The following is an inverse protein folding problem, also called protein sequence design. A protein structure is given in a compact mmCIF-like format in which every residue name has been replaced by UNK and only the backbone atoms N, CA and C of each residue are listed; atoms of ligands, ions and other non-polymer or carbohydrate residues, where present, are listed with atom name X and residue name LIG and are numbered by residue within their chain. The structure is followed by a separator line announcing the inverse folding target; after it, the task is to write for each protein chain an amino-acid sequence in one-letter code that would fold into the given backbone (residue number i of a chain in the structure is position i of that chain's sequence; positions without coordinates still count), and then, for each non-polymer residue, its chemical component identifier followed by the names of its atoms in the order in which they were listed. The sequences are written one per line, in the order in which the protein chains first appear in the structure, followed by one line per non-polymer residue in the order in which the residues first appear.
data_IF_329779957748
#
_entry.id   IF_329779957748
#
_cell.length_a   1.000
_cell.length_b   1.000
_cell.length_c   1.000
_cell.angle_alpha   90.00
_cell.angle_beta   90.00
_cell.angle_gamma   90.00
#
_symmetry.space_group_name_H-M   'P 1'
#
loop_
_entity.id
_entity.type
_entity.pdbx_description
1 polymer ?
#
# COMPACT_ATOMS: atom_id res chain seq x y z
N UNK A 1 -15.39 22.69 21.50
CA UNK A 1 -14.67 21.76 20.57
C UNK A 1 -13.11 23.44 20.60
N UNK A 2 -12.22 22.06 20.72
CA UNK A 2 -10.89 22.74 20.65
C UNK A 2 -10.62 23.33 19.21
N UNK A 3 -10.60 22.45 18.42
CA UNK A 3 -10.68 22.64 16.91
C UNK A 3 -11.63 21.48 15.98
N UNK A 4 -11.70 21.96 14.94
CA UNK A 4 -12.22 21.14 13.90
C UNK A 4 -11.14 20.45 12.77
N UNK A 5 -11.10 19.55 12.27
CA UNK A 5 -10.26 19.53 11.12
C UNK A 5 -10.64 18.48 10.43
N UNK A 6 -9.55 18.42 9.04
CA UNK A 6 -10.25 17.19 8.32
C UNK A 6 -9.16 16.83 7.59
N UNK A 7 -9.62 16.10 6.88
CA UNK A 7 -8.09 15.37 5.76
C UNK A 7 -8.47 14.27 4.63
N UNK A 8 -7.52 14.54 3.93
CA UNK A 8 -7.66 13.14 2.73
C UNK A 8 -7.29 11.62 3.21
N UNK A 9 -8.58 11.57 2.11
CA UNK A 9 -8.06 9.46 2.61
C UNK A 9 -7.66 9.24 1.60
N UNK A 10 -6.25 8.29 1.42
CA UNK A 10 -6.68 8.35 -0.38
C UNK A 10 -6.79 6.87 -0.35
N UNK A 11 -7.57 6.39 -1.43
CA UNK A 11 -8.32 5.46 -1.41
C UNK A 11 -7.91 4.96 -2.79
N UNK A 12 -8.04 3.52 -3.45
CA UNK A 12 -8.24 2.80 -4.72
C UNK A 12 -9.64 2.78 -4.69
N UNK A 13 -10.01 2.33 -5.95
CA UNK A 13 -11.80 2.22 -6.44
C UNK A 13 -12.05 0.87 -5.84
N UNK A 14 -11.21 -0.09 -5.57
CA UNK A 14 -11.93 -1.58 -4.60
C UNK A 14 -11.42 -1.32 -3.21
N UNK A 15 -10.84 -0.65 -2.59
CA UNK A 15 -10.25 -0.39 -1.11
C UNK A 15 -9.37 -0.90 -0.79
N UNK A 16 -8.92 -1.62 -1.73
CA UNK A 16 -7.65 -2.37 -1.46
C UNK A 16 -6.22 -1.27 -1.89
N UNK A 17 -5.40 -1.22 -0.94
CA UNK A 17 -4.26 -0.36 -0.98
C UNK A 17 -3.65 -1.18 -2.27
N UNK A 18 -2.31 -0.56 -2.48
CA UNK A 18 -1.63 -0.53 -3.53
C UNK A 18 -0.48 -0.66 -3.22
N UNK A 19 0.17 -1.90 -3.24
CA UNK A 19 1.90 -2.44 -2.51
C UNK A 19 2.22 -3.35 -3.69
N UNK A 20 3.83 -2.45 -3.75
CA UNK A 20 4.73 -3.55 -5.03
C UNK A 20 5.42 -2.35 -5.83
N UNK A 21 6.46 -3.52 -6.25
CA UNK A 21 7.05 -2.25 -7.52
C UNK A 21 5.92 -1.59 -8.85
N UNK A 22 6.62 -0.55 -9.00
CA UNK A 22 5.57 0.41 -10.04
C UNK A 22 6.16 -0.47 -11.76
N UNK A 23 5.17 -0.93 -12.75
CA UNK A 23 5.28 -1.73 -14.00
C UNK A 23 6.30 -0.70 -14.72
N UNK A 24 7.39 -1.22 -15.44
CA UNK A 24 8.24 -0.09 -15.90
C UNK A 24 9.08 0.48 -15.75
N UNK A 25 9.18 0.71 -14.44
CA UNK A 25 9.72 1.67 -13.80
C UNK A 25 10.88 0.77 -12.33
N UNK A 26 12.28 0.90 -13.07
CA UNK A 26 12.95 -0.06 -12.09
C UNK A 26 13.35 0.29 -10.37
N UNK A 27 13.48 0.53 -9.42
CA UNK A 27 13.33 1.15 -7.95
C UNK A 27 12.51 1.29 -8.07
N UNK A 28 11.64 1.34 -8.04
CA UNK A 28 10.06 2.51 -7.81
C UNK A 28 9.14 1.46 -7.43
N UNK A 29 8.41 2.01 -6.18
CA UNK A 29 7.79 1.05 -5.28
C UNK A 29 6.54 2.48 -5.03
N UNK A 30 5.25 1.45 -5.05
CA UNK A 30 4.34 2.05 -4.26
C UNK A 30 3.81 1.38 -2.84
N UNK A 31 3.30 2.38 -2.16
CA UNK A 31 2.60 2.02 -0.68
C UNK A 31 1.66 2.98 -1.07
N UNK A 32 0.58 2.96 -1.30
CA UNK A 32 -0.87 4.05 -1.35
C UNK A 32 -1.80 3.31 -1.39
N UNK A 33 -3.19 4.35 -1.02
CA UNK A 33 -4.31 3.74 -0.83
C UNK A 33 -5.20 3.22 0.11
N UNK A 34 -4.35 3.06 1.16
CA UNK A 34 -5.51 2.07 2.33
C UNK A 34 -6.48 2.70 2.87
N UNK A 35 -6.70 4.56 2.78
CA UNK A 35 -8.24 4.75 3.13
C UNK A 35 -8.65 4.87 4.48
N UNK A 36 -9.47 4.41 4.80
CA UNK A 36 -9.49 4.90 6.14
C UNK A 36 -8.57 3.80 7.50
N UNK A 37 -7.93 2.97 6.87
CA UNK A 37 -7.38 1.69 7.55
C UNK A 37 -5.80 1.88 7.63
N UNK A 38 -5.34 2.68 7.19
CA UNK A 38 -3.87 3.48 6.62
C UNK A 38 -2.82 3.08 8.06
N UNK A 39 -3.78 3.66 9.33
CA UNK A 39 -2.65 2.72 10.97
C UNK A 39 -2.56 1.70 11.05
N UNK A 40 -4.40 0.93 11.39
CA UNK A 40 -4.46 -0.07 10.93
C UNK A 40 -3.17 -1.07 10.55
N UNK A 41 -3.32 -0.86 9.29
CA UNK A 41 -2.77 -1.88 8.38
C UNK A 41 -1.22 -1.39 8.29
N UNK A 42 -0.31 -0.18 9.00
CA UNK A 42 0.58 0.13 8.57
C UNK A 42 1.86 -0.75 9.07
N UNK A 43 1.68 -1.20 9.81
CA UNK A 43 3.02 -2.71 10.14
C UNK A 43 2.70 -3.63 9.18
N UNK A 44 1.90 -4.54 8.79
CA UNK A 44 1.43 -5.36 7.85
C UNK A 44 2.39 -4.88 6.49
N UNK A 45 2.01 -3.60 6.00
CA UNK A 45 1.89 -3.23 4.86
C UNK A 45 3.80 -2.71 4.45
N UNK A 46 4.35 -2.24 6.03
CA UNK A 46 5.85 -1.90 6.20
C UNK A 46 6.71 -3.36 5.67
N UNK A 47 6.03 -4.03 7.04
CA UNK A 47 6.71 -5.50 7.01
C UNK A 47 6.56 -6.25 5.04
N UNK A 48 5.66 -6.11 4.32
CA UNK A 48 5.29 -6.62 3.44
C UNK A 48 6.49 -5.76 1.89
N UNK A 49 6.09 -4.36 2.29
CA UNK A 49 7.59 -3.98 1.34
C UNK A 49 8.70 -4.06 1.58
N UNK A 50 9.10 -3.99 2.82
CA UNK A 50 10.58 -4.24 3.23
C UNK A 50 11.06 -5.73 2.54
N UNK A 51 10.13 -6.94 3.06
CA UNK A 51 10.63 -8.13 1.89
C UNK A 51 10.75 -7.78 0.47
N UNK A 52 9.25 -7.58 -0.27
CA UNK A 52 9.48 -7.00 -1.53
C UNK A 52 10.54 -6.63 -2.05
N UNK A 53 11.26 -5.22 -1.34
CA UNK A 53 12.22 -4.47 -1.67
C UNK A 53 13.77 -5.03 -1.17
N UNK A 54 13.90 -5.90 -0.44
CA UNK A 54 14.58 -6.79 0.18
C UNK A 54 15.02 -7.62 -0.86
N UNK A 55 13.67 -8.41 -1.70
CA UNK A 55 14.02 -9.81 -2.26
C UNK A 55 13.78 -11.28 -1.16
N UNK A 56 13.12 -10.84 -0.16
CA UNK A 56 12.51 -11.96 1.28
C UNK A 56 11.29 -12.07 0.44
N UNK A 57 11.21 -13.43 0.89
CA UNK A 57 9.90 -14.44 1.06
C UNK A 57 8.94 -13.08 1.94
N UNK A 58 8.04 -12.74 1.20
CA UNK A 58 6.69 -12.33 2.01
C UNK A 58 6.07 -12.91 3.02
N UNK A 59 5.20 -12.61 4.16
CA UNK A 59 4.94 -13.45 4.97
C UNK A 59 2.84 -13.56 4.39
N UNK A 60 2.69 -12.55 3.85
CA UNK A 60 1.40 -12.28 3.38
C UNK A 60 1.86 -12.30 1.61
N UNK A 61 0.70 -12.91 1.03
CA UNK A 61 1.17 -13.02 -0.55
C UNK A 61 0.44 -11.54 -0.92
N UNK A 62 1.46 -10.97 -1.88
CA UNK A 62 1.59 -9.93 -2.20
C UNK A 62 0.70 -9.55 -3.62
N UNK A 63 -0.15 -10.60 -4.35
CA UNK A 63 -0.53 -10.70 -5.49
C UNK A 63 -2.24 -9.47 -5.21
N UNK A 64 -3.32 -9.69 -4.29
CA UNK A 64 -4.07 -8.80 -4.11
C UNK A 64 -3.50 -7.19 -4.22
N UNK A 65 -2.66 -7.03 -4.22
CA UNK A 65 -2.01 -5.48 -3.44
C UNK A 65 -0.93 -5.02 -5.05
N UNK A 66 -0.68 -5.83 -6.12
CA UNK A 66 -0.36 -5.08 -6.90
C UNK A 66 -0.75 -4.56 -7.70
N UNK A 67 -0.05 -3.03 -8.41
CA UNK A 67 -0.41 -2.43 -9.12
C UNK A 67 -1.23 -2.60 -10.40
N UNK A 68 -1.01 -3.65 -10.35
CA UNK A 68 -1.75 -4.61 -12.30
C UNK A 68 -2.93 -4.75 -12.22
N UNK A 69 -3.23 -5.16 -11.02
CA UNK A 69 -4.72 -5.33 -10.88
C UNK A 69 -5.94 -4.82 -11.41
N UNK A 70 -5.55 -3.27 -12.11
CA UNK A 70 -6.17 -2.05 -12.08
C UNK A 70 -5.58 -2.26 -14.36
N UNK A 71 -4.79 -3.16 -14.41
CA UNK A 71 -4.47 -2.74 -15.86
C UNK A 71 -5.40 -3.53 -17.08
#
# INVERSE_FOLDING_TARGET
VIERWYGWRPMTWDDVPVLGAVPGRPHVWLAAGHGMLGISMSTASGQLMADLITGRAPALDPHPYRAERFA
#
